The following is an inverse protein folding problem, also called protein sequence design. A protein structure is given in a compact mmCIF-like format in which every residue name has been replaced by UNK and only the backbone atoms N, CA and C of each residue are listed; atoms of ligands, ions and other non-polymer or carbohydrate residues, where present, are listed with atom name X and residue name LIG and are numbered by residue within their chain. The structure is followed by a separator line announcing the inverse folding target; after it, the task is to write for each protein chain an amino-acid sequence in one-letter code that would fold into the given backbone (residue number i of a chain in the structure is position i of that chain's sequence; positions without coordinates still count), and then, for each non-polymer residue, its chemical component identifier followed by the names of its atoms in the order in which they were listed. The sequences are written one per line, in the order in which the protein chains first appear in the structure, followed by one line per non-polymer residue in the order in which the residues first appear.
data_IF_887586855797
#
_entry.id   IF_887586855797
#
_cell.length_a   1.000
_cell.length_b   1.000
_cell.length_c   1.000
_cell.angle_alpha   90.00
_cell.angle_beta   90.00
_cell.angle_gamma   90.00
#
_symmetry.space_group_name_H-M   'P 1'
#
loop_
_entity.id
_entity.type
_entity.pdbx_description
1 polymer ?
#
# COMPACT_ATOMS: atom_id res chain seq x y z
N UNK A 1 39.76 36.70 -28.79
CA UNK A 1 39.36 38.34 -28.93
C UNK A 1 38.19 37.77 -29.97
N UNK A 2 36.47 38.63 -29.22
CA UNK A 2 35.47 38.87 -30.12
C UNK A 2 34.95 37.04 -30.22
N UNK A 3 34.14 36.93 -29.19
CA UNK A 3 32.23 37.36 -29.19
C UNK A 3 31.81 37.48 -30.19
N UNK A 4 30.17 36.96 -29.95
CA UNK A 4 29.33 36.50 -31.06
C UNK A 4 28.33 35.50 -30.19
N UNK A 5 27.85 35.50 -29.10
CA UNK A 5 26.72 35.01 -28.53
C UNK A 5 24.99 35.59 -29.53
N UNK A 6 24.55 34.41 -29.95
CA UNK A 6 23.33 34.49 -30.56
C UNK A 6 22.42 34.08 -29.69
N UNK A 7 21.15 34.89 -29.17
CA UNK A 7 19.88 34.43 -29.24
C UNK A 7 19.22 32.98 -29.66
N UNK A 8 18.42 32.69 -28.02
CA UNK A 8 17.53 33.60 -27.23
C UNK A 8 16.11 32.70 -27.89
N UNK A 9 15.10 31.82 -27.12
CA UNK A 9 13.91 31.57 -26.66
C UNK A 9 13.84 31.52 -25.36
N UNK A 10 13.53 32.42 -24.52
CA UNK A 10 12.91 32.24 -23.43
C UNK A 10 11.38 32.51 -23.10
N UNK A 11 10.56 31.32 -22.89
CA UNK A 11 9.16 31.60 -22.85
C UNK A 11 8.55 31.64 -21.75
N UNK A 12 9.20 33.32 -20.75
CA UNK A 12 8.56 33.46 -19.74
C UNK A 12 7.20 33.79 -19.61
N UNK A 13 6.33 33.09 -18.83
CA UNK A 13 5.01 33.25 -18.46
C UNK A 13 5.18 33.61 -17.01
N UNK A 14 5.68 34.59 -16.82
CA UNK A 14 5.68 34.71 -15.28
C UNK A 14 3.74 35.87 -15.27
N UNK A 15 3.27 35.98 -14.13
CA UNK A 15 2.03 36.60 -13.46
C UNK A 15 0.57 35.38 -13.50
N UNK A 16 0.16 35.54 -11.95
CA UNK A 16 0.27 36.60 -10.98
C UNK A 16 -0.16 35.50 -10.08
N UNK A 17 0.39 35.85 -8.27
CA UNK A 17 0.11 35.63 -7.43
C UNK A 17 -1.52 35.83 -6.56
N UNK A 18 -1.49 34.54 -6.64
CA UNK A 18 -2.89 34.15 -5.51
C UNK A 18 -2.38 33.78 -4.65
N UNK A 19 -2.18 33.94 -3.12
CA UNK A 19 -1.72 33.24 -2.23
C UNK A 19 -3.07 32.76 -1.42
N UNK A 20 -2.68 31.45 -2.25
CA UNK A 20 -3.81 30.65 -1.78
C UNK A 20 -3.34 29.69 -0.34
N UNK A 21 -3.37 29.93 0.57
CA UNK A 21 -3.24 29.57 2.54
C UNK A 21 -3.59 27.75 1.27
N UNK A 22 -2.83 26.99 1.10
CA UNK A 22 -3.54 25.66 0.92
C UNK A 22 -3.78 25.38 2.22
N UNK A 23 -5.19 25.06 2.53
CA UNK A 23 -5.63 24.20 3.26
C UNK A 23 -4.81 22.92 3.49
N UNK A 24 -4.31 22.87 4.75
CA UNK A 24 -3.84 21.26 4.94
C UNK A 24 -5.07 21.21 5.41
N UNK A 25 -6.22 20.46 4.93
CA UNK A 25 -6.64 19.67 5.40
C UNK A 25 -6.15 18.33 5.91
N UNK A 26 -5.63 18.47 7.02
CA UNK A 26 -5.46 17.18 7.98
C UNK A 26 -6.07 16.62 7.62
N UNK A 27 -6.82 15.43 6.91
CA UNK A 27 -7.06 14.26 7.24
C UNK A 27 -6.40 13.48 7.81
N UNK A 28 -7.05 13.21 9.63
CA UNK A 28 -6.48 12.32 10.07
C UNK A 28 -6.46 11.25 9.67
N UNK A 29 -5.11 10.39 9.83
CA UNK A 29 -5.00 9.31 9.03
C UNK A 29 -5.47 7.78 9.83
N UNK A 30 -6.06 7.42 8.71
CA UNK A 30 -7.42 6.10 8.73
C UNK A 30 -6.16 5.17 10.30
N UNK A 31 -7.85 5.07 11.32
CA UNK A 31 -7.33 4.14 11.86
C UNK A 31 -7.10 2.78 11.69
N UNK A 32 -5.81 2.09 12.41
CA UNK A 32 -5.91 0.80 11.40
C UNK A 32 -6.82 -0.59 11.62
N UNK A 33 -7.17 -0.11 12.45
CA UNK A 33 -8.13 -0.94 13.12
C UNK A 33 -9.58 -1.35 11.73
N UNK A 34 -9.61 0.67 11.44
CA UNK A 34 -10.59 0.72 10.65
C UNK A 34 -10.10 0.38 9.23
N UNK A 35 -8.96 0.23 8.41
CA UNK A 35 -8.04 -0.06 7.45
C UNK A 35 -8.27 -1.55 7.47
N UNK A 36 -8.77 -2.22 8.88
CA UNK A 36 -8.60 -3.73 8.77
C UNK A 36 -9.66 -4.50 8.15
N UNK A 37 -11.06 -3.55 8.79
CA UNK A 37 -12.16 -3.97 8.69
C UNK A 37 -12.78 -3.74 6.99
N UNK A 38 -12.06 -2.67 6.35
CA UNK A 38 -12.65 -1.88 4.78
C UNK A 38 -11.50 -3.23 4.24
N UNK A 39 -10.70 -4.14 4.32
CA UNK A 39 -9.88 -4.57 3.93
C UNK A 39 -10.76 -6.47 4.20
N UNK A 40 -10.82 -6.73 4.75
CA UNK A 40 -11.54 -8.28 5.30
C UNK A 40 -12.79 -8.12 4.70
N UNK A 41 -13.42 -7.09 4.57
CA UNK A 41 -14.79 -7.05 3.75
C UNK A 41 -14.70 -6.94 2.31
N UNK A 42 -13.56 -6.57 1.90
CA UNK A 42 -12.93 -6.12 0.40
C UNK A 42 -12.46 -7.33 -0.21
N UNK A 43 -11.99 -8.35 0.55
CA UNK A 43 -11.68 -9.28 -0.13
C UNK A 43 -11.80 -10.41 -0.94
N UNK A 44 -11.66 -10.94 -1.79
CA UNK A 44 -12.39 -12.42 -2.28
C UNK A 44 -11.21 -12.70 -3.46
N UNK A 45 -11.84 -13.60 -4.45
CA UNK A 45 -10.69 -14.11 -5.36
C UNK A 45 -10.58 -13.76 -6.45
N UNK A 46 -11.88 -12.28 -6.64
CA UNK A 46 -10.51 -11.76 -7.42
C UNK A 46 -9.33 -10.46 -7.19
N UNK A 47 -9.38 -10.30 -5.78
CA UNK A 47 -8.29 -9.67 -5.46
C UNK A 47 -6.88 -10.51 -5.13
N UNK A 48 -7.39 -11.83 -4.65
CA UNK A 48 -6.04 -12.41 -3.98
C UNK A 48 -5.07 -12.78 -5.39
N UNK A 49 -3.78 -13.16 -5.47
CA UNK A 49 -2.84 -13.80 -5.96
C UNK A 49 -3.49 -15.18 -6.77
N UNK A 50 -3.39 -15.06 -7.90
CA UNK A 50 -4.08 -16.24 -8.94
C UNK A 50 -5.56 -16.87 -8.94
N UNK A 51 -5.95 -16.12 -7.53
CA UNK A 51 -7.67 -16.07 -7.73
C UNK A 51 -7.74 -17.31 -6.21
N UNK A 52 -6.25 -17.61 -5.55
CA UNK A 52 -6.35 -18.45 -4.87
C UNK A 52 -7.16 -18.33 -3.84
N UNK A 53 -7.73 -18.72 -2.66
CA UNK A 53 -8.89 -18.89 -1.88
C UNK A 53 -8.79 -20.16 -1.02
N UNK A 54 -8.69 -19.90 0.28
CA UNK A 54 -9.03 -21.37 0.91
C UNK A 54 -10.06 -21.11 2.13
N UNK A 55 -11.18 -22.27 2.13
CA UNK A 55 -11.88 -22.08 2.57
C UNK A 55 -11.76 -21.63 4.29
N UNK A 56 -12.39 -20.85 5.01
CA UNK A 56 -12.29 -20.60 6.57
C UNK A 56 -11.03 -19.49 6.65
N UNK A 57 -10.28 -18.97 5.31
CA UNK A 57 -9.58 -18.15 5.70
C UNK A 57 -9.39 -17.14 4.38
N UNK A 58 -9.97 -16.18 4.40
CA UNK A 58 -10.19 -14.92 3.43
C UNK A 58 -8.90 -14.28 3.08
N UNK A 59 -8.00 -14.48 4.34
CA UNK A 59 -6.27 -13.72 4.17
C UNK A 59 -5.61 -14.21 2.47
N UNK A 60 -5.61 -15.59 2.70
CA UNK A 60 -5.42 -16.24 1.88
C UNK A 60 -4.79 -15.87 0.30
N UNK A 61 -3.72 -15.66 -0.29
CA UNK A 61 -3.53 -14.64 -1.05
C UNK A 61 -3.92 -13.14 -1.19
N UNK A 62 -4.07 -12.57 -0.12
CA UNK A 62 -4.27 -11.21 0.26
C UNK A 62 -2.79 -10.42 0.02
N UNK A 63 -1.66 -11.23 0.41
CA UNK A 63 -0.69 -10.47 1.25
C UNK A 63 -0.47 -8.89 0.15
N UNK A 64 0.31 -9.59 -0.99
CA UNK A 64 0.30 -8.64 -2.08
C UNK A 64 -0.47 -7.22 -2.29
N UNK A 65 -1.47 -7.81 -2.76
CA UNK A 65 -2.86 -6.21 -2.83
C UNK A 65 -2.97 -5.60 -1.88
N UNK A 66 -2.75 -6.20 -0.21
CA UNK A 66 -2.97 -5.66 1.00
C UNK A 66 -1.98 -4.77 1.44
N UNK A 67 -0.24 -5.33 0.82
CA UNK A 67 0.67 -4.34 1.23
C UNK A 67 0.56 -3.14 0.35
N UNK A 68 0.07 -3.47 -0.90
CA UNK A 68 -0.09 -2.27 -1.71
C UNK A 68 -1.27 -0.87 -1.13
N UNK A 69 -2.31 -1.39 -1.04
CA UNK A 69 -3.16 -0.72 -0.32
C UNK A 69 -2.65 -0.07 1.30
N UNK A 70 -2.05 -0.66 2.27
CA UNK A 70 -1.52 -0.36 3.24
C UNK A 70 -0.36 0.66 2.92
N UNK A 71 -0.09 0.65 1.86
CA UNK A 71 1.31 1.35 1.51
C UNK A 71 -0.02 2.64 1.14
N UNK A 72 -0.61 2.61 0.42
CA UNK A 72 -1.33 3.56 0.35
C UNK A 72 -1.79 5.01 1.23
N UNK A 73 -2.20 4.42 2.48
CA UNK A 73 -2.86 4.74 3.34
C UNK A 73 -1.68 5.28 4.71
N UNK A 74 -0.63 4.57 4.49
CA UNK A 74 0.49 4.77 5.13
C UNK A 74 1.77 4.82 4.68
N UNK A 75 2.32 6.13 3.42
CA UNK A 75 3.01 6.28 2.71
C UNK A 75 4.90 6.28 3.26
N UNK A 76 4.86 5.90 4.57
CA UNK A 76 5.44 5.80 5.17
C UNK A 76 6.30 4.46 5.45
N UNK A 77 5.57 3.64 5.42
CA UNK A 77 6.00 2.31 4.90
C UNK A 77 6.46 1.72 3.51
N UNK A 78 7.28 0.72 3.67
CA UNK A 78 8.04 0.23 2.54
C UNK A 78 7.28 -1.63 2.55
N UNK A 79 7.44 -1.69 1.22
CA UNK A 79 6.76 -3.16 1.12
C UNK A 79 7.85 -4.31 1.61
N UNK A 80 8.00 -5.41 2.48
CA UNK A 80 8.78 -5.76 2.62
C UNK A 80 8.19 -7.29 2.21
N UNK A 81 9.33 -8.23 1.65
CA UNK A 81 9.22 -9.54 0.11
C UNK A 81 9.72 -10.39 1.04
N UNK A 82 9.31 -11.47 1.74
CA UNK A 82 10.38 -12.46 2.39
C UNK A 82 9.95 -13.79 2.27
N UNK A 83 10.53 -14.55 3.25
CA UNK A 83 9.85 -16.17 3.48
C UNK A 83 9.48 -16.62 4.72
N UNK A 84 8.20 -17.00 4.76
CA UNK A 84 7.57 -17.55 6.22
C UNK A 84 7.76 -19.38 6.52
N UNK A 85 8.05 -19.48 7.60
CA UNK A 85 7.89 -21.00 7.89
C UNK A 85 6.98 -20.97 8.44
N UNK A 86 6.20 -22.24 7.92
CA UNK A 86 5.11 -22.78 8.55
C UNK A 86 5.27 -23.66 9.55
N UNK A 87 5.81 -24.26 9.61
CA UNK A 87 5.89 -25.57 10.75
C UNK A 87 6.08 -27.03 9.31
N UNK A 88 5.62 -26.86 8.20
CA UNK A 88 5.41 -27.43 6.86
C UNK A 88 6.53 -27.42 5.77
N UNK A 89 6.30 -25.86 5.41
CA UNK A 89 6.91 -25.52 3.98
C UNK A 89 7.65 -23.89 4.19
N UNK A 90 8.27 -23.78 3.41
CA UNK A 90 8.38 -22.20 3.34
C UNK A 90 7.44 -21.44 2.30
N UNK A 91 6.81 -20.64 2.70
CA UNK A 91 5.84 -19.75 1.44
C UNK A 91 6.28 -17.89 1.39
N UNK A 92 6.33 -17.77 0.26
CA UNK A 92 6.76 -16.26 0.05
C UNK A 92 5.10 -15.36 0.40
N UNK A 93 5.59 -14.21 1.15
CA UNK A 93 5.00 -13.26 2.04
C UNK A 93 5.23 -11.81 1.24
N UNK A 94 3.99 -11.07 1.35
CA UNK A 94 4.35 -9.56 1.62
C UNK A 94 3.55 -8.83 2.72
N UNK A 95 4.39 -8.10 3.89
CA UNK A 95 4.28 -6.95 4.60
C UNK A 95 5.05 -5.17 4.41
N UNK A 96 4.35 -5.10 5.34
CA UNK A 96 4.41 -3.35 5.67
C UNK A 96 5.23 -3.40 6.23
N UNK A 97 6.40 -2.49 6.47
CA UNK A 97 7.63 -2.38 7.23
C UNK A 97 8.32 -0.42 7.46
N UNK A 98 8.41 -0.65 8.41
CA UNK A 98 8.85 1.43 8.71
C UNK A 98 9.73 1.33 9.57
N UNK A 99 10.89 1.94 9.45
CA UNK A 99 12.45 2.54 10.54
C UNK A 99 11.84 3.53 11.46
N UNK A 100 11.47 2.89 12.62
CA UNK A 100 11.81 3.85 14.02
C UNK A 100 12.90 4.01 14.65
N UNK A 101 13.75 4.85 14.79
CA UNK A 101 14.58 4.54 15.66
C UNK A 101 15.74 3.89 15.49
N UNK A 102 15.82 3.53 14.22
CA UNK A 102 16.62 2.04 14.25
C UNK A 102 16.48 0.67 14.18
N UNK A 103 14.78 0.57 14.60
CA UNK A 103 14.18 -0.09 14.75
C UNK A 103 12.94 -1.03 14.22
N UNK A 104 12.67 -1.89 13.35
CA UNK A 104 11.83 -2.55 12.32
C UNK A 104 10.49 -2.69 12.86
N UNK A 105 9.38 -1.58 12.38
CA UNK A 105 8.05 -1.49 13.05
C UNK A 105 7.45 -2.52 11.97
N UNK A 106 6.56 -3.54 12.14
CA UNK A 106 5.95 -4.48 11.10
C UNK A 106 4.13 -4.16 10.89
N UNK A 107 3.98 -4.03 9.74
CA UNK A 107 2.34 -4.03 10.06
C UNK A 107 2.33 -4.91 8.85
N UNK A 108 1.37 -6.12 9.36
CA UNK A 108 1.08 -7.39 8.28
C UNK A 108 -0.68 -7.69 8.98
N UNK A 109 -1.40 -6.87 7.73
CA UNK A 109 -2.57 -7.04 8.19
C UNK A 109 -3.32 -8.06 7.28
N UNK A 110 -2.30 -9.31 6.69
CA UNK A 110 -2.80 -10.56 6.23
C UNK A 110 -2.35 -11.57 7.15
N UNK A 111 -1.52 -11.27 8.12
CA UNK A 111 -0.60 -12.72 8.69
C UNK A 111 -1.70 -13.71 9.00
N UNK A 112 -3.22 -13.68 8.98
CA UNK A 112 -3.70 -14.62 9.66
C UNK A 112 -3.75 -15.64 8.60
N UNK A 113 -3.42 -15.22 7.17
CA UNK A 113 -3.40 -16.40 5.97
C UNK A 113 -2.14 -17.68 6.81
N UNK A 114 -1.29 -17.66 7.50
CA UNK A 114 -0.83 -18.84 7.86
C UNK A 114 -1.16 -18.99 9.49
N UNK A 115 -0.79 -20.75 9.73
CA UNK A 115 -1.00 -21.25 10.43
C UNK A 115 -0.02 -20.42 11.77
N UNK A 116 -0.86 -20.73 13.05
CA UNK A 116 -0.27 -19.89 14.40
C UNK A 116 1.35 -20.97 14.79
N UNK A 117 2.55 -20.03 14.90
CA UNK A 117 3.73 -20.88 15.05
C UNK A 117 4.18 -20.35 13.87
N UNK A 118 3.85 -20.00 12.59
CA UNK A 118 4.59 -19.45 11.62
C UNK A 118 5.51 -18.66 12.21
N UNK A 119 6.53 -18.30 11.49
CA UNK A 119 7.72 -17.74 11.69
C UNK A 119 8.67 -16.87 10.30
N UNK A 120 9.65 -15.40 10.46
CA UNK A 120 9.64 -14.60 9.28
C UNK A 120 11.03 -15.81 9.20
N UNK A 121 11.25 -15.83 7.82
CA UNK A 121 13.15 -16.51 8.24
C UNK A 121 14.02 -15.47 7.65
N UNK A 122 13.42 -14.61 6.94
CA UNK A 122 14.24 -13.64 6.12
C UNK A 122 13.35 -12.04 5.07
N UNK A 123 13.72 -10.89 4.83
CA UNK A 123 13.18 -10.48 4.23
C UNK A 123 14.04 -9.54 3.31
N UNK A 124 13.59 -9.11 2.39
CA UNK A 124 14.03 -7.38 1.58
C UNK A 124 12.95 -6.66 1.23
N UNK A 125 13.10 -5.34 1.15
CA UNK A 125 12.07 -4.99 0.64
C UNK A 125 12.50 -4.11 -0.94
N UNK A 126 10.85 -3.94 -1.26
CA UNK A 126 10.65 -3.55 -2.50
C UNK A 126 11.29 -2.48 -2.82
N UNK A 127 11.96 -2.27 -3.94
CA UNK A 127 11.86 -0.81 -4.69
C UNK A 127 10.82 -0.22 -5.14
N UNK A 128 10.14 0.84 -4.34
CA UNK A 128 8.98 1.62 -5.10
C UNK A 128 8.78 2.02 -6.50
N UNK A 129 10.12 2.29 -7.00
CA UNK A 129 10.19 3.04 -7.92
C UNK A 129 9.96 1.89 -9.40
N UNK A 130 10.53 0.68 -8.70
CA UNK A 130 10.68 -0.57 -9.65
C UNK A 130 9.88 -1.89 -8.77
N UNK A 131 8.38 -2.18 -9.05
CA UNK A 131 8.28 -2.95 -8.07
C UNK A 131 8.14 -4.46 -9.08
N UNK A 132 7.97 -4.57 -10.57
CA UNK A 132 8.48 -5.29 -10.76
C UNK A 132 6.48 -5.83 -11.44
N UNK A 133 5.54 -4.66 -10.83
CA UNK A 133 4.20 -5.62 -11.21
C UNK A 133 3.80 -6.37 -12.52
N UNK A 134 3.53 -7.52 -13.09
CA UNK A 134 2.29 -7.64 -14.14
C UNK A 134 1.02 -6.75 -14.13
N UNK A 135 0.72 -6.53 -14.93
CA UNK A 135 -0.80 -5.46 -15.64
C UNK A 135 -1.54 -6.55 -14.36
N UNK A 136 -1.86 -8.12 -14.70
CA UNK A 136 -3.14 -8.84 -13.19
C UNK A 136 -2.26 -8.03 -11.56
N UNK A 137 -0.95 -8.14 -11.57
CA UNK A 137 -0.61 -7.45 -10.55
C UNK A 137 -1.50 -6.15 -9.47
N UNK A 138 -1.55 -5.32 -11.35
CA UNK A 138 -1.38 -3.88 -11.06
C UNK A 138 -3.28 -3.92 -11.05
N UNK A 139 -3.96 -4.65 -11.66
CA UNK A 139 -5.21 -4.46 -11.71
C UNK A 139 -5.63 -5.16 -10.40
N UNK A 140 -5.67 -6.32 -9.84
CA UNK A 140 -6.20 -6.63 -8.29
C UNK A 140 -6.06 -5.35 -7.08
N UNK A 141 -4.67 -4.82 -7.16
CA UNK A 141 -4.10 -3.56 -6.19
C UNK A 141 -5.56 -2.96 -6.44
N UNK A 142 -5.58 -2.24 -7.61
CA UNK A 142 -6.58 -1.52 -7.71
C UNK A 142 -7.74 -1.46 -7.52
N UNK A 143 -8.46 -3.02 -7.32
CA UNK A 143 -9.61 -3.18 -7.67
C UNK A 143 -9.88 -3.26 -6.01
N UNK A 144 -8.47 -4.07 -5.45
CA UNK A 144 -9.10 -3.41 -3.57
C UNK A 144 -8.94 -2.15 -2.64
N UNK A 145 -8.35 -1.59 -3.59
CA UNK A 145 -8.03 -0.21 -3.24
C UNK A 145 -9.48 0.60 -3.60
N UNK A 146 -9.94 0.34 -4.65
CA UNK A 146 -11.44 0.99 -4.83
C UNK A 146 -12.88 0.18 -4.05
N UNK A 147 -12.72 -0.47 -3.70
CA UNK A 147 -13.22 -1.75 -2.64
C UNK A 147 -13.22 -1.07 -1.00
N UNK A 148 -12.10 -0.78 -0.45
CA UNK A 148 -11.60 -0.32 0.08
C UNK A 148 -12.18 1.02 0.64
N UNK A 149 -12.07 1.74 -0.67
CA UNK A 149 -11.88 3.41 -0.16
C UNK A 149 -13.60 3.59 -0.48
N UNK A 150 -14.73 2.36 -1.33
CA UNK A 150 -16.11 2.53 -1.41
C UNK A 150 -16.51 1.99 0.14
N UNK A 151 -16.27 0.84 0.75
CA UNK A 151 -16.17 0.72 1.98
C UNK A 151 -16.21 1.15 2.81
N UNK A 152 -14.93 2.57 3.11
CA UNK A 152 -14.72 3.72 3.84
C UNK A 152 -15.83 4.89 3.70
N UNK A 153 -16.40 5.43 2.43
CA UNK A 153 -17.12 6.27 1.72
C UNK A 153 -18.32 6.06 2.77
N UNK A 154 -18.52 5.04 3.06
CA UNK A 154 -20.27 4.23 3.33
C UNK A 154 -20.23 4.48 4.85
N UNK A 155 -19.21 4.11 5.45
CA UNK A 155 -19.37 3.83 7.33
C UNK A 155 -18.79 5.29 7.87
N UNK A 156 -17.96 5.91 6.66
CA UNK A 156 -17.76 7.56 7.36
C UNK A 156 -19.25 8.59 7.58
N UNK A 157 -20.15 7.99 6.65
CA UNK A 157 -21.56 8.75 7.10
C UNK A 157 -22.39 8.28 7.80
N UNK A 158 -21.93 7.42 9.27
CA UNK A 158 -22.89 6.71 9.84
C UNK A 158 -22.42 7.71 11.50
N UNK A 159 -21.56 8.14 11.49
CA UNK A 159 -21.15 8.96 12.68
C UNK A 159 -22.46 9.88 13.12
N UNK A 160 -23.04 9.97 14.26
CA UNK A 160 -23.67 10.88 14.84
C UNK A 160 -22.72 11.80 15.13
N UNK A 161 -23.20 13.18 14.38
CA UNK A 161 -22.75 14.54 15.12
C UNK A 161 -22.58 14.82 16.41
#
# INVERSE_FOLDING_TARGET
MADGRAAGYACVMEQQGASGTGDQSTTKPIEVSTLVRALEASWDHLTAFRGDTRAGNPAFGQCYPTSRVVQWFYPEYEIAKGEIWTGASLEEHYWNVRRVHGEDEFLDLSWRQFPSGSTIRGFSLLDRQAPGDSVRAKDRCALLLGRVLFYLSRHSKDSPS
#
